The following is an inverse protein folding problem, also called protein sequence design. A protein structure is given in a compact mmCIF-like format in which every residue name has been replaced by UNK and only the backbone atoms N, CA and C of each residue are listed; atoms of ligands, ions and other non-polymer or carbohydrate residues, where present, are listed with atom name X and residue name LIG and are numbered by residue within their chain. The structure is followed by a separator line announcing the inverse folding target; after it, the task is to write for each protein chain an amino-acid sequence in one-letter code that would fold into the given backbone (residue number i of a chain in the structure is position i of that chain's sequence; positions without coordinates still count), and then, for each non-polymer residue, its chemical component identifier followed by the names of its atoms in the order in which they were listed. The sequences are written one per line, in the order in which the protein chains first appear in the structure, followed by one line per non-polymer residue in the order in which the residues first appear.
data_IF_613328010300
#
_entry.id   IF_613328010300
#
_cell.length_a   1.000
_cell.length_b   1.000
_cell.length_c   1.000
_cell.angle_alpha   90.00
_cell.angle_beta   90.00
_cell.angle_gamma   90.00
#
_symmetry.space_group_name_H-M   'P 1'
#
loop_
_entity.id
_entity.type
_entity.pdbx_description
1 polymer ?
#
# COMPACT_ATOMS: atom_id res chain seq x y z
N UNK A 1 -16.73 -13.89 -10.80
CA UNK A 1 -15.74 -13.11 -11.16
C UNK A 1 -15.44 -12.55 -9.95
N UNK A 2 -14.17 -12.34 -10.50
CA UNK A 2 -13.24 -11.51 -9.06
C UNK A 2 -11.59 -11.52 -8.85
N UNK A 3 -10.69 -10.76 -8.42
CA UNK A 3 -9.96 -9.81 -8.76
C UNK A 3 -8.62 -11.13 -8.81
N UNK A 4 -8.19 -11.53 -9.73
CA UNK A 4 -7.31 -12.66 -10.15
C UNK A 4 -5.74 -12.18 -10.77
N UNK A 5 -4.73 -12.65 -10.70
CA UNK A 5 -3.62 -12.35 -11.07
C UNK A 5 -3.69 -11.22 -11.90
N UNK A 6 -4.93 -11.23 -13.21
CA UNK A 6 -4.21 -10.69 -14.50
C UNK A 6 -5.13 -9.18 -13.77
N UNK A 7 -6.15 -9.14 -12.65
CA UNK A 7 -6.18 -7.95 -12.02
C UNK A 7 -5.25 -7.43 -11.40
N UNK A 8 -4.39 -7.75 -10.49
CA UNK A 8 -2.90 -7.51 -10.53
C UNK A 8 -2.26 -7.00 -11.20
N UNK A 9 -1.68 -7.13 -12.60
CA UNK A 9 -0.98 -6.68 -13.70
C UNK A 9 -1.84 -5.69 -14.10
N UNK A 10 -2.86 -5.44 -14.46
CA UNK A 10 -3.74 -4.53 -14.55
C UNK A 10 -3.47 -3.24 -14.05
N UNK A 11 -3.57 -3.69 -12.39
CA UNK A 11 -3.19 -2.89 -11.29
C UNK A 11 -1.75 -1.85 -11.20
N UNK A 12 -1.00 -2.80 -11.44
CA UNK A 12 0.40 -2.11 -11.81
C UNK A 12 0.58 -1.65 -12.98
N UNK A 13 0.22 -1.80 -13.66
CA UNK A 13 0.13 -1.22 -14.84
C UNK A 13 -0.54 0.20 -15.02
N UNK A 14 -1.71 0.66 -14.68
CA UNK A 14 -2.21 1.48 -13.70
C UNK A 14 -1.60 2.58 -13.11
N UNK A 15 -0.46 2.03 -12.17
CA UNK A 15 0.36 2.80 -11.38
C UNK A 15 1.19 3.30 -12.11
N UNK A 16 1.64 2.41 -12.65
CA UNK A 16 2.32 2.74 -13.79
C UNK A 16 2.31 4.50 -14.80
N UNK A 17 1.33 3.69 -15.19
CA UNK A 17 0.71 4.90 -16.27
C UNK A 17 0.33 6.30 -14.87
N UNK A 18 -0.37 6.10 -13.88
CA UNK A 18 -0.12 7.65 -13.22
C UNK A 18 0.98 7.92 -12.64
N UNK A 19 2.12 7.32 -12.70
CA UNK A 19 3.46 7.89 -12.34
C UNK A 19 4.12 8.81 -13.04
N UNK A 20 3.58 8.11 -14.76
CA UNK A 20 4.29 8.99 -15.92
C UNK A 20 3.14 10.18 -16.35
N UNK A 21 2.51 10.37 -15.62
CA UNK A 21 1.53 11.51 -15.51
C UNK A 21 1.80 12.36 -14.22
N UNK A 22 3.13 11.91 -13.55
CA UNK A 22 3.49 12.90 -12.10
C UNK A 22 2.15 12.70 -11.11
N UNK A 23 1.16 11.64 -11.46
CA UNK A 23 0.46 11.30 -9.89
C UNK A 23 0.76 10.62 -9.43
N UNK A 24 1.09 10.98 -7.48
CA UNK A 24 1.84 10.82 -6.08
C UNK A 24 0.30 9.47 -5.84
N UNK A 25 1.36 8.60 -5.67
CA UNK A 25 0.25 7.17 -5.33
C UNK A 25 0.73 6.43 -4.51
N UNK A 26 0.12 6.09 -3.35
CA UNK A 26 0.21 4.86 -2.47
C UNK A 26 -0.88 3.90 -2.56
N UNK A 27 -0.50 2.78 -2.61
CA UNK A 27 -1.35 1.30 -2.40
C UNK A 27 -0.68 0.67 -1.55
N UNK A 28 -2.05 0.01 -1.08
CA UNK A 28 -1.59 -1.06 0.00
C UNK A 28 -2.21 -2.70 -0.43
N UNK A 29 -0.95 -3.25 -0.11
CA UNK A 29 -1.47 -5.04 -0.88
C UNK A 29 -0.57 -5.94 0.32
N UNK A 30 -1.13 -7.16 0.17
CA UNK A 30 -0.50 -8.80 0.72
C UNK A 30 1.22 -8.50 0.37
N UNK A 31 2.01 -9.02 1.13
CA UNK A 31 3.34 -9.13 0.80
C UNK A 31 3.28 -10.76 0.68
N UNK A 32 2.49 -11.03 -0.83
CA UNK A 32 2.33 -12.25 -1.24
C UNK A 32 3.55 -11.91 -2.73
N UNK A 33 4.41 -13.42 -2.33
CA UNK A 33 5.67 -13.05 -3.18
C UNK A 33 5.54 -12.42 -4.58
N UNK A 34 4.47 -13.30 -4.84
CA UNK A 34 3.49 -13.14 -6.91
C UNK A 34 3.31 -11.62 -6.82
N UNK A 35 2.63 -11.51 -5.51
CA UNK A 35 2.28 -9.79 -6.03
C UNK A 35 3.34 -8.83 -6.15
N UNK A 36 4.38 -8.85 -4.95
CA UNK A 36 5.49 -8.32 -4.44
C UNK A 36 6.06 -7.90 -5.81
N UNK A 37 6.71 -9.20 -6.47
CA UNK A 37 7.13 -9.19 -7.57
C UNK A 37 6.52 -8.57 -8.75
N UNK A 38 5.70 -8.46 -8.92
CA UNK A 38 4.90 -7.01 -9.52
C UNK A 38 5.67 -5.92 -9.65
N UNK A 39 6.12 -5.35 -8.53
CA UNK A 39 5.85 -4.13 -8.15
C UNK A 39 7.51 -3.84 -7.91
N UNK A 40 8.28 -4.57 -7.37
CA UNK A 40 10.02 -4.90 -7.10
C UNK A 40 10.40 -4.49 -8.38
N UNK A 41 9.97 -4.68 -9.69
CA UNK A 41 10.67 -4.69 -10.50
C UNK A 41 10.86 -3.12 -11.39
N UNK A 42 10.12 -2.30 -10.33
CA UNK A 42 9.54 -0.76 -10.93
C UNK A 42 10.41 0.25 -9.96
N UNK A 43 11.40 0.41 -10.82
CA UNK A 43 12.60 1.58 -10.04
C UNK A 43 12.32 2.73 -9.56
N UNK A 44 10.92 3.12 -10.38
CA UNK A 44 10.19 4.48 -9.93
C UNK A 44 9.46 4.02 -8.59
N UNK A 45 9.09 3.11 -8.17
CA UNK A 45 8.36 2.72 -6.56
C UNK A 45 9.41 2.14 -5.95
N UNK A 46 9.12 2.99 -4.32
CA UNK A 46 9.21 2.47 -3.25
C UNK A 46 8.16 1.56 -2.34
N UNK A 47 9.13 0.42 -1.88
CA UNK A 47 8.04 -0.77 -1.82
C UNK A 47 8.71 -0.86 0.30
N UNK A 48 7.67 -0.80 1.04
CA UNK A 48 8.07 -1.10 2.33
C UNK A 48 7.08 -2.28 2.61
N UNK A 49 8.26 -3.10 3.35
CA UNK A 49 7.28 -4.06 4.68
C UNK A 49 6.63 -3.93 5.63
N UNK A 50 5.28 -3.91 5.69
CA UNK A 50 4.71 -3.69 6.99
C UNK A 50 4.21 -4.78 7.77
N UNK A 51 4.13 -4.94 8.90
CA UNK A 51 4.03 -6.16 9.91
C UNK A 51 2.49 -5.36 10.46
N UNK A 52 1.66 -6.13 9.60
CA UNK A 52 0.02 -6.36 10.03
C UNK A 52 -0.15 -6.83 11.34
N UNK A 53 -0.76 -7.06 12.47
CA UNK A 53 -0.59 -7.61 13.72
C UNK A 53 -2.29 -7.75 13.70
N UNK A 54 -2.59 -8.65 13.28
CA UNK A 54 -4.18 -8.99 13.00
C UNK A 54 -4.89 -9.43 14.69
N UNK A 55 -5.39 -7.54 15.43
CA UNK A 55 -5.78 -8.46 16.81
C UNK A 55 -7.56 -8.55 16.34
N UNK A 56 -7.58 -8.75 15.72
CA UNK A 56 -8.82 -8.76 15.20
C UNK A 56 -9.18 -9.96 14.01
N UNK A 57 -8.47 -10.93 14.37
CA UNK A 57 -9.00 -12.17 13.46
C UNK A 57 -10.45 -12.97 13.66
N UNK A 58 -11.51 -13.35 12.82
CA UNK A 58 -12.13 -14.25 13.13
C UNK A 58 -11.53 -15.75 12.84
N UNK A 59 -10.44 -16.29 12.95
CA UNK A 59 -10.23 -17.17 12.66
C UNK A 59 -8.81 -17.28 13.66
N UNK A 60 -8.42 -18.39 14.59
CA UNK A 60 -7.81 -18.37 15.40
C UNK A 60 -6.16 -18.96 14.86
N UNK A 61 -6.40 -20.08 13.66
CA UNK A 61 -5.72 -21.10 13.41
C UNK A 61 -4.64 -20.37 12.53
N UNK A 62 -4.71 -19.10 11.59
CA UNK A 62 -3.97 -18.22 10.81
C UNK A 62 -3.56 -17.31 11.48
N UNK A 63 -2.83 -17.52 12.89
CA UNK A 63 -1.79 -17.09 13.97
C UNK A 63 -0.01 -16.98 12.91
N UNK A 64 0.17 -16.63 12.05
CA UNK A 64 1.17 -16.30 11.55
C UNK A 64 1.37 -15.09 11.51
N UNK A 65 2.77 -14.71 11.63
CA UNK A 65 3.05 -12.71 10.84
C UNK A 65 2.23 -12.61 9.76
N UNK A 66 1.51 -12.15 9.20
CA UNK A 66 1.08 -11.49 8.72
C UNK A 66 1.61 -9.76 7.81
N UNK A 67 2.28 -10.62 6.92
CA UNK A 67 3.03 -9.05 6.21
C UNK A 67 2.04 -8.55 5.01
N UNK A 68 2.37 -7.25 5.22
CA UNK A 68 1.29 -6.70 4.17
C UNK A 68 2.98 -5.47 3.31
N UNK A 69 2.52 -4.97 2.52
CA UNK A 69 3.34 -4.00 1.76
C UNK A 69 2.61 -2.53 1.44
N UNK A 70 3.65 -1.75 1.16
CA UNK A 70 3.41 -0.13 0.80
C UNK A 70 3.91 0.12 -0.18
N UNK A 71 3.67 -0.23 -1.45
CA UNK A 71 4.12 0.69 -2.84
C UNK A 71 3.62 2.28 -3.10
N UNK A 72 5.10 2.63 -3.19
CA UNK A 72 4.58 4.33 -3.50
C UNK A 72 5.83 4.89 -3.97
N UNK A 73 5.16 5.82 -5.21
CA UNK A 73 6.16 6.77 -5.89
C UNK A 73 6.52 8.16 -4.79
N UNK A 74 6.22 8.68 -3.94
CA UNK A 74 6.09 9.43 -3.06
C UNK A 74 7.51 9.41 -2.46
N UNK A 75 8.42 10.59 -3.01
CA UNK A 75 10.25 10.68 -2.59
C UNK A 75 9.87 10.73 -0.75
N UNK A 76 10.97 10.12 -0.38
CA UNK A 76 10.92 10.03 1.12
C UNK A 76 11.06 11.49 1.61
N UNK A 77 11.12 12.36 1.53
CA UNK A 77 11.32 13.73 2.12
C UNK A 77 9.96 14.36 1.97
N UNK A 78 8.90 13.80 0.96
CA UNK A 78 7.59 14.28 0.96
C UNK A 78 6.35 13.20 1.91
N UNK A 79 6.81 12.11 2.25
CA UNK A 79 6.39 11.16 3.20
C UNK A 79 6.13 11.75 4.77
N UNK A 80 4.80 11.90 5.34
CA UNK A 80 4.77 12.05 6.47
C UNK A 80 5.17 11.83 7.54
N UNK A 81 5.91 11.53 8.31
CA UNK A 81 5.55 11.28 9.44
C UNK A 81 4.98 11.68 10.58
N UNK A 82 4.68 10.40 11.54
CA UNK A 82 3.56 10.68 13.09
C UNK A 82 3.23 11.94 13.75
N UNK A 83 3.28 12.75 13.06
CA UNK A 83 3.01 14.32 13.31
C UNK A 83 1.79 14.83 12.29
N UNK A 84 0.75 13.44 12.72
CA UNK A 84 -0.55 13.65 12.30
C UNK A 84 -1.12 14.36 13.05
N UNK A 85 -1.60 15.52 13.01
CA UNK A 85 -2.58 16.59 13.77
C UNK A 85 -3.52 15.42 14.05
N UNK A 86 -4.33 15.28 15.06
CA UNK A 86 -4.80 14.43 15.44
C UNK A 86 -6.02 15.00 14.59
N UNK A 87 -6.84 13.91 14.53
CA UNK A 87 -8.35 14.40 13.64
C UNK A 87 -9.43 15.01 14.16
N UNK A 88 -8.87 15.43 15.13
CA UNK A 88 -9.80 16.11 16.40
C UNK A 88 -9.87 17.86 15.76
N UNK A 89 -8.69 17.59 15.24
CA UNK A 89 -8.46 19.45 14.54
C UNK A 89 -9.82 20.02 13.38
N UNK A 90 -10.64 18.94 12.76
CA UNK A 90 -11.46 19.63 12.29
C UNK A 90 -12.21 20.75 13.14
N UNK A 91 -12.07 21.83 12.92
CA UNK A 91 -12.95 23.08 13.41
C UNK A 91 -14.33 22.88 13.45
N UNK A 92 -15.50 22.26 13.93
CA UNK A 92 -16.51 22.30 13.41
C UNK A 92 -17.23 23.46 13.55
N UNK A 93 -16.79 24.40 12.36
CA UNK A 93 -17.91 25.64 12.39
C UNK A 93 -18.89 25.63 10.68
N UNK A 94 -19.56 25.06 11.21
CA UNK A 94 -20.57 25.27 10.35
C UNK A 94 -21.76 26.56 10.64
#
# INVERSE_FOLDING_TARGET
EGFDFQAQQRLRDVCVQLDEKGVRMVLSNSWATIVRELYETIDAFTIHRVTAQREISSKVETRGDVYEMLVTNVAENQQRGETQKDLLSFDNNW
#
